data_IF_264374328789
#
_entry.id   IF_264374328789
#
_cell.length_a   1.000
_cell.length_b   1.000
_cell.length_c   1.000
_cell.angle_alpha   90.00
_cell.angle_beta   90.00
_cell.angle_gamma   90.00
#
_symmetry.space_group_name_H-M   'P 1'
#
loop_
_entity.id
_entity.type
_entity.pdbx_description
1 polymer ?
#
# COMPACT_ATOMS: atom_id res chain seq x y z
N UNK A 1 16.43 7.33 -2.55
CA UNK A 1 16.34 6.16 -1.53
C UNK A 1 17.09 6.66 0.03
N UNK A 2 18.51 6.51 -0.39
CA UNK A 2 19.57 6.84 1.49
C UNK A 2 18.47 7.63 1.78
N UNK A 3 17.79 9.29 1.50
CA UNK A 3 17.03 9.93 2.41
C UNK A 3 15.93 10.04 3.15
N UNK A 4 15.16 8.78 2.00
CA UNK A 4 13.67 8.65 2.87
C UNK A 4 13.79 7.50 3.92
N UNK A 5 15.21 6.39 3.61
CA UNK A 5 15.72 5.12 4.90
C UNK A 5 15.89 6.26 6.09
N UNK A 6 17.20 7.39 5.55
CA UNK A 6 17.62 7.97 6.31
C UNK A 6 16.00 9.15 7.44
N UNK A 7 15.10 9.18 6.86
CA UNK A 7 14.01 10.01 7.51
C UNK A 7 12.73 8.89 8.25
N UNK A 8 12.85 7.92 8.04
CA UNK A 8 12.33 6.39 8.46
C UNK A 8 12.90 6.47 9.45
N UNK A 9 14.18 6.35 9.87
CA UNK A 9 15.10 6.05 11.06
C UNK A 9 15.44 7.00 11.88
N UNK A 10 15.88 8.48 11.04
CA UNK A 10 15.23 9.95 12.39
C UNK A 10 13.78 9.83 13.02
N UNK A 11 13.20 9.03 12.72
CA UNK A 11 11.87 9.39 13.39
C UNK A 11 11.69 8.30 14.64
N UNK A 12 12.56 7.31 14.65
CA UNK A 12 12.80 6.14 15.58
C UNK A 12 14.31 6.60 16.43
N UNK A 13 14.87 7.39 16.11
CA UNK A 13 16.03 7.85 17.01
C UNK A 13 16.59 8.92 17.27
N UNK A 14 15.26 9.89 17.84
CA UNK A 14 16.19 11.58 18.50
C UNK A 14 16.33 11.20 19.40
N UNK A 15 17.42 10.91 20.46
CA UNK A 15 17.04 11.89 21.20
C UNK A 15 18.35 12.95 21.39
N UNK A 16 18.64 14.22 21.91
CA UNK A 16 19.28 15.45 21.59
C UNK A 16 20.49 15.37 22.55
N UNK A 17 21.19 15.52 21.22
CA UNK A 17 22.80 15.83 21.72
C UNK A 17 22.86 17.01 21.46
N UNK A 18 23.08 17.58 22.42
CA UNK A 18 23.81 19.24 22.67
C UNK A 18 25.07 19.47 21.83
N UNK A 19 25.70 20.75 21.81
CA UNK A 19 26.47 20.65 20.92
C UNK A 19 28.03 20.92 21.41
N UNK A 20 29.07 20.06 21.04
CA UNK A 20 30.15 20.18 21.87
C UNK A 20 31.36 21.68 20.98
N UNK A 21 31.60 22.96 21.86
CA UNK A 21 32.40 23.62 21.37
C UNK A 21 33.73 23.03 21.13
N UNK A 22 34.39 23.28 20.28
CA UNK A 22 36.07 23.56 20.52
C UNK A 22 36.38 24.70 20.55
N UNK A 23 37.66 24.63 21.77
CA UNK A 23 38.62 25.64 21.85
C UNK A 23 39.48 26.14 21.02
N UNK A 24 40.10 27.30 20.48
CA UNK A 24 41.31 27.77 20.22
C UNK A 24 41.20 28.88 19.20
N UNK A 25 41.62 29.92 19.78
CA UNK A 25 42.13 31.16 18.80
C UNK A 25 42.21 32.87 18.89
N UNK A 26 42.07 33.52 19.84
CA UNK A 26 42.32 34.73 19.68
C UNK A 26 43.03 35.28 18.90
N UNK A 27 43.17 36.23 18.24
CA UNK A 27 43.15 37.88 18.92
C UNK A 27 41.81 39.13 18.67
N UNK A 28 42.16 40.04 19.59
CA UNK A 28 41.33 41.37 19.47
C UNK A 28 40.88 42.03 18.08
N UNK A 29 39.73 42.05 17.82
CA UNK A 29 39.54 44.03 17.64
C UNK A 29 38.28 44.08 18.13
N UNK A 30 38.11 45.60 19.11
CA UNK A 30 36.90 45.82 19.55
C UNK A 30 36.04 46.48 18.35
N UNK A 31 35.14 46.51 18.58
CA UNK A 31 33.65 47.07 17.58
C UNK A 31 32.98 47.21 18.72
N UNK A 32 32.30 48.44 19.06
CA UNK A 32 31.26 48.64 20.39
C UNK A 32 29.80 47.59 19.60
N UNK A 33 29.08 47.72 20.39
CA UNK A 33 27.64 47.12 19.98
C UNK A 33 26.66 47.91 19.92
N UNK A 34 26.66 47.49 18.51
CA UNK A 34 25.23 48.14 18.38
C UNK A 34 23.91 47.35 18.81
N UNK A 35 23.42 48.21 19.88
CA UNK A 35 22.11 47.76 20.37
C UNK A 35 21.15 47.34 19.50
N UNK A 36 20.43 46.60 19.27
CA UNK A 36 19.46 46.19 18.20
C UNK A 36 18.27 46.18 19.49
N UNK A 37 17.60 46.98 18.74
CA UNK A 37 16.43 47.33 19.62
C UNK A 37 15.54 46.45 20.02
N UNK A 38 14.89 46.08 21.04
CA UNK A 38 13.97 44.69 21.69
C UNK A 38 12.89 44.34 21.02
N UNK A 39 12.65 45.48 19.97
CA UNK A 39 11.50 46.10 18.96
C UNK A 39 11.68 44.76 17.50
N UNK A 40 12.92 45.25 16.92
CA UNK A 40 13.68 44.14 15.86
C UNK A 40 13.51 42.56 15.84
N UNK A 41 14.23 42.23 17.30
CA UNK A 41 14.28 40.34 17.92
C UNK A 41 12.82 40.19 17.84
N UNK A 42 11.54 40.97 18.50
CA UNK A 42 10.43 40.22 18.47
C UNK A 42 9.73 40.55 17.25
N UNK A 43 10.11 41.34 15.96
CA UNK A 43 9.51 41.44 14.60
C UNK A 43 9.68 39.96 14.24
N UNK A 44 11.09 39.86 14.24
CA UNK A 44 12.25 38.79 13.47
C UNK A 44 11.69 37.36 14.30
N UNK A 45 11.12 37.28 15.40
CA UNK A 45 10.71 36.19 16.26
C UNK A 45 9.09 36.03 15.62
N UNK A 46 8.57 36.96 15.37
CA UNK A 46 6.95 36.54 15.33
C UNK A 46 6.80 36.32 13.78
N UNK A 47 7.59 36.64 12.72
CA UNK A 47 8.10 36.59 11.27
C UNK A 47 8.30 35.25 11.44
N UNK A 48 9.11 34.49 11.87
CA UNK A 48 9.87 33.10 11.92
C UNK A 48 8.82 32.08 12.90
N UNK A 49 7.72 32.38 13.45
CA UNK A 49 6.87 31.66 13.66
C UNK A 49 5.65 31.74 12.45
N UNK A 50 5.48 32.80 11.82
CA UNK A 50 4.05 32.50 10.40
C UNK A 50 5.03 31.81 9.31
N UNK A 51 6.14 31.45 9.00
CA UNK A 51 6.67 30.98 8.14
C UNK A 51 6.78 29.35 8.82
N UNK A 52 6.54 28.67 9.50
CA UNK A 52 6.82 27.42 9.67
C UNK A 52 5.46 27.00 8.78
N UNK A 53 6.20 25.82 7.77
CA UNK A 53 5.07 25.34 7.45
C UNK A 53 4.31 24.28 8.08
N UNK A 54 3.13 23.72 8.35
CA UNK A 54 2.58 23.09 9.36
C UNK A 54 2.53 21.83 8.37
N UNK A 55 3.27 20.98 9.90
CA UNK A 55 3.77 19.74 8.72
C UNK A 55 2.89 18.82 8.10
N UNK A 56 3.10 18.91 6.94
CA UNK A 56 2.14 18.40 6.25
C UNK A 56 1.61 16.70 6.57
N UNK A 57 0.54 16.42 7.42
CA UNK A 57 0.89 15.14 7.79
C UNK A 57 0.45 14.34 6.94
N UNK A 58 1.77 13.30 6.77
CA UNK A 58 2.33 12.14 5.85
C UNK A 58 0.36 11.53 5.06
N UNK A 59 0.53 11.27 3.91
CA UNK A 59 -0.80 10.79 3.15
C UNK A 59 -0.76 9.55 4.18
N UNK A 60 -2.06 9.31 4.86
CA UNK A 60 -2.68 7.89 5.38
C UNK A 60 -3.02 7.09 3.83
N UNK A 61 -2.06 6.32 3.85
CA UNK A 61 -1.96 5.03 3.36
C UNK A 61 -3.51 4.11 3.13
N UNK A 62 -4.24 3.89 2.41
CA UNK A 62 -5.34 3.07 2.17
C UNK A 62 -5.42 1.44 3.11
N UNK A 63 -5.66 1.68 4.51
CA UNK A 63 -5.24 -0.25 5.32
C UNK A 63 -6.08 -1.27 4.32
N UNK A 64 -6.11 -2.63 3.66
CA UNK A 64 -6.40 -3.12 3.33
C UNK A 64 -6.91 -4.39 5.41
N UNK A 65 -9.09 -4.29 4.97
CA UNK A 65 -9.54 -4.80 5.90
C UNK A 65 -10.28 -6.03 5.87
N UNK A 66 -9.96 -7.18 6.33
CA UNK A 66 -10.68 -8.54 6.77
C UNK A 66 -12.29 -7.98 6.45
N UNK A 67 -13.57 -8.73 5.72
CA UNK A 67 -14.08 -8.74 6.14
C UNK A 67 -15.20 -9.65 7.25
N UNK A 68 -16.04 -9.07 8.35
CA UNK A 68 -16.34 -9.83 9.13
C UNK A 68 -17.32 -10.73 8.87
N UNK A 69 -17.39 -11.92 9.17
CA UNK A 69 -18.34 -12.91 8.88
C UNK A 69 -18.77 -13.80 9.92
N UNK A 70 -20.49 -13.85 9.83
CA UNK A 70 -20.76 -14.91 10.91
C UNK A 70 -19.96 -16.49 11.00
N UNK A 71 -19.93 -16.47 12.12
CA UNK A 71 -19.64 -18.14 12.00
C UNK A 71 -20.82 -19.07 11.38
N UNK A 72 -20.15 -20.08 11.01
CA UNK A 72 -20.73 -21.20 10.58
C UNK A 72 -21.06 -22.22 11.35
N UNK A 73 -21.71 -23.54 10.96
CA UNK A 73 -20.76 -24.92 11.57
C UNK A 73 -20.44 -25.78 10.56
N UNK A 74 -19.42 -25.96 10.28
CA UNK A 74 -18.53 -26.95 9.42
C UNK A 74 -19.06 -27.93 8.93
N UNK A 75 -20.01 -28.92 9.95
CA UNK A 75 -20.83 -30.15 9.91
C UNK A 75 -21.64 -29.95 8.55
N UNK A 76 -22.58 -28.71 8.70
CA UNK A 76 -23.57 -28.33 7.94
C UNK A 76 -23.02 -27.48 6.43
N UNK A 77 -21.62 -27.38 5.96
CA UNK A 77 -21.31 -26.34 4.96
C UNK A 77 -21.96 -26.82 3.72
N UNK A 78 -22.22 -28.45 3.58
CA UNK A 78 -22.32 -28.99 2.17
C UNK A 78 -24.12 -28.80 1.94
N UNK A 79 -24.76 -28.45 3.36
CA UNK A 79 -26.41 -28.47 3.24
C UNK A 79 -27.10 -27.69 2.39
N UNK A 80 -27.85 -28.65 1.69
CA UNK A 80 -28.08 -27.44 0.17
C UNK A 80 -29.06 -25.95 0.92
N UNK A 81 -29.70 -26.06 1.48
CA UNK A 81 -30.49 -24.91 2.78
C UNK A 81 -29.57 -24.01 2.61
N UNK A 82 -28.13 -23.48 3.00
CA UNK A 82 -27.32 -22.83 3.40
C UNK A 82 -26.78 -22.13 2.47
N UNK A 83 -27.21 -22.69 1.13
CA UNK A 83 -26.37 -22.27 -0.30
C UNK A 83 -26.39 -20.67 0.18
N UNK A 84 -27.83 -20.00 0.04
CA UNK A 84 -27.78 -18.50 0.30
C UNK A 84 -27.20 -18.04 0.86
N UNK A 85 -26.81 -18.71 1.98
CA UNK A 85 -26.03 -17.61 3.15
C UNK A 85 -24.41 -18.05 2.84
N UNK A 86 -24.07 -18.84 2.03
CA UNK A 86 -23.01 -18.99 1.32
C UNK A 86 -22.97 -17.78 0.40
N UNK A 87 -23.65 -17.76 -0.46
CA UNK A 87 -23.82 -16.90 -1.56
C UNK A 87 -23.51 -15.24 -0.45
N UNK A 88 -24.33 -14.92 0.05
CA UNK A 88 -24.23 -13.74 0.94
C UNK A 88 -22.93 -13.79 1.86
N UNK A 89 -22.12 -14.87 2.28
CA UNK A 89 -20.83 -14.09 2.85
C UNK A 89 -20.05 -13.91 1.68
N UNK A 90 -19.94 -14.64 0.22
CA UNK A 90 -19.35 -14.25 -0.50
C UNK A 90 -19.05 -13.00 -1.21
N UNK A 91 -20.43 -12.43 -1.22
CA UNK A 91 -20.63 -11.20 -1.80
C UNK A 91 -20.18 -9.88 -0.62
N UNK A 92 -20.42 -10.18 0.55
CA UNK A 92 -20.30 -10.03 1.51
C UNK A 92 -18.30 -9.07 1.67
N UNK A 93 -17.54 -10.63 1.10
CA UNK A 93 -16.44 -10.43 1.22
C UNK A 93 -15.96 -9.49 -0.10
N UNK A 94 -16.55 -10.04 -1.21
CA UNK A 94 -16.31 -9.18 -2.48
C UNK A 94 -16.36 -7.58 -2.26
N UNK A 95 -17.41 -6.97 -1.61
CA UNK A 95 -17.47 -5.73 -1.24
C UNK A 95 -16.80 -4.96 -0.58
N UNK A 96 -16.32 -5.78 0.48
CA UNK A 96 -15.65 -5.04 1.88
C UNK A 96 -14.02 -5.20 1.19
N UNK A 97 -13.42 -6.58 0.43
CA UNK A 97 -12.24 -6.82 0.62
C UNK A 97 -11.51 -6.47 -1.31
N UNK A 98 -12.82 -6.60 -1.92
CA UNK A 98 -12.44 -6.93 -3.46
C UNK A 98 -11.87 -5.26 -4.03
N UNK A 99 -11.21 -5.98 -4.93
CA UNK A 99 -10.36 -7.17 -5.37
C UNK A 99 -9.94 -7.99 -5.11
N UNK A 100 -10.57 -9.25 -5.20
CA UNK A 100 -9.93 -10.26 -4.14
C UNK A 100 -9.57 -11.73 -4.80
N UNK A 101 -8.62 -12.17 -4.74
CA UNK A 101 -8.36 -13.46 -5.44
C UNK A 101 -9.25 -14.99 -4.82
N UNK A 102 -9.62 -15.86 -6.14
CA UNK A 102 -10.82 -16.81 -5.95
C UNK A 102 -10.54 -17.80 -4.10
N UNK A 103 -9.07 -18.00 -4.38
CA UNK A 103 -8.74 -18.93 -3.27
C UNK A 103 -8.58 -18.46 -1.73
N UNK A 104 -8.03 -16.65 -2.16
CA UNK A 104 -8.37 -16.27 -0.52
C UNK A 104 -10.03 -15.84 -0.35
N UNK A 105 -10.98 -15.16 -1.34
CA UNK A 105 -12.13 -15.27 -0.96
C UNK A 105 -12.77 -16.89 -0.48
N UNK A 106 -12.89 -17.96 -1.32
CA UNK A 106 -12.75 -18.97 -0.46
C UNK A 106 -12.51 -20.13 0.84
N UNK A 107 -10.87 -19.16 1.08
CA UNK A 107 -9.90 -19.61 2.53
C UNK A 107 -10.99 -18.35 3.38
N UNK A 108 -11.71 -16.96 3.20
CA UNK A 108 -12.37 -16.41 4.19
C UNK A 108 -13.48 -17.14 4.36
N UNK A 109 -14.90 -17.77 3.60
CA UNK A 109 -15.75 -18.04 4.14
C UNK A 109 -15.35 -19.38 4.22
N UNK A 110 -14.32 -20.56 3.89
CA UNK A 110 -14.68 -21.66 4.62
C UNK A 110 -14.02 -21.69 5.99
N UNK A 111 -12.78 -20.60 6.30
CA UNK A 111 -12.98 -20.21 7.81
C UNK A 111 -13.88 -19.95 8.41
N UNK A 112 -14.50 -18.78 8.37
CA UNK A 112 -15.78 -18.45 9.06
C UNK A 112 -16.60 -19.72 9.30
N UNK A 113 -16.54 -20.69 8.72
CA UNK A 113 -17.63 -21.95 8.63
C UNK A 113 -16.70 -22.85 9.97
N UNK A 114 -15.23 -22.44 10.53
CA UNK A 114 -14.39 -23.64 11.06
C UNK A 114 -13.90 -24.55 10.23
N UNK A 115 -13.65 -24.70 9.05
CA UNK A 115 -12.68 -25.50 8.08
C UNK A 115 -11.85 -25.00 8.18
N UNK A 116 -10.48 -25.86 8.28
CA UNK A 116 -9.10 -25.23 8.56
C UNK A 116 -8.30 -25.60 7.19
N UNK A 117 -8.87 -26.10 5.92
CA UNK A 117 -8.46 -26.24 4.56
C UNK A 117 -9.49 -26.12 3.47
N UNK A 118 -9.24 -25.49 2.72
CA UNK A 118 -10.25 -25.26 1.40
C UNK A 118 -9.96 -26.20 0.13
N UNK A 119 -10.42 -27.31 0.46
CA UNK A 119 -10.15 -28.24 -0.92
C UNK A 119 -10.93 -28.38 -1.97
N UNK A 120 -10.56 -29.13 -3.12
CA UNK A 120 -10.99 -29.37 -4.35
C UNK A 120 -12.61 -28.87 -3.78
N UNK A 121 -13.44 -29.76 -3.29
CA UNK A 121 -14.93 -29.71 -3.21
C UNK A 121 -15.70 -28.41 -2.67
N UNK A 122 -15.11 -27.87 -1.41
CA UNK A 122 -15.29 -26.90 -1.23
C UNK A 122 -15.05 -25.69 -1.60
N UNK A 123 -14.11 -25.34 -3.11
CA UNK A 123 -14.05 -24.41 -3.85
C UNK A 123 -14.69 -24.55 -5.27
N UNK A 124 -15.04 -25.84 -5.61
CA UNK A 124 -16.00 -26.01 -6.48
C UNK A 124 -17.44 -25.55 -6.31
N UNK A 125 -18.11 -25.83 -4.85
CA UNK A 125 -19.25 -25.57 -4.53
C UNK A 125 -19.24 -24.11 -4.25
N UNK A 126 -18.12 -23.18 -3.23
CA UNK A 126 -17.95 -21.63 -3.33
C UNK A 126 -18.21 -20.84 -4.50
N UNK A 127 -17.29 -21.66 -5.64
CA UNK A 127 -17.23 -21.14 -7.39
C UNK A 127 -18.08 -20.97 -7.68
N UNK A 128 -19.48 -22.08 -7.94
CA UNK A 128 -20.65 -22.37 -8.00
C UNK A 128 -21.55 -21.10 -7.34
N UNK A 129 -21.43 -20.72 -6.80
CA UNK A 129 -22.06 -20.27 -5.62
C UNK A 129 -21.98 -18.46 -5.52
N UNK A 130 -20.79 -18.03 -6.44
CA UNK A 130 -20.20 -16.91 -6.43
C UNK A 130 -21.75 -15.93 -7.19
N UNK A 131 -21.65 -15.08 -7.46
CA UNK A 131 -23.19 -14.58 -8.18
C UNK A 131 -21.91 -14.20 -9.42
N UNK A 132 -23.41 -14.11 -10.76
CA UNK A 132 -22.59 -13.32 -11.71
C UNK A 132 -22.25 -12.17 -11.50
N UNK A 133 -22.64 -11.15 -10.60
CA UNK A 133 -22.94 -9.96 -10.48
C UNK A 133 -21.72 -9.43 -9.96
N UNK A 134 -20.82 -7.82 -10.28
CA UNK A 134 -19.68 -7.61 -10.79
C UNK A 134 -18.37 -8.15 -11.64
N UNK A 135 -17.71 -7.71 -11.74
CA UNK A 135 -16.12 -8.14 -12.72
C UNK A 135 -15.19 -9.25 -12.47
N UNK A 136 -14.64 -9.62 -13.21
CA UNK A 136 -13.95 -10.69 -12.66
C UNK A 136 -12.82 -10.74 -14.06
N UNK A 137 -11.52 -10.31 -13.43
CA UNK A 137 -10.05 -10.82 -14.21
C UNK A 137 -9.59 -11.57 -13.83
N UNK A 138 -8.80 -12.76 -14.84
CA UNK A 138 -8.21 -13.59 -14.44
C UNK A 138 -6.35 -13.43 -14.88
N UNK A 139 -5.76 -13.91 -14.14
CA UNK A 139 -4.21 -13.54 -14.09
C UNK A 139 -3.49 -15.02 -13.79
N UNK A 140 -3.41 -15.86 -15.12
CA UNK A 140 -3.07 -17.63 -15.08
C UNK A 140 -4.31 -18.20 -14.73
N UNK A 141 -4.24 -18.84 -13.85
CA UNK A 141 -5.29 -19.67 -12.87
C UNK A 141 -5.97 -18.98 -11.83
N UNK A 142 -5.63 -18.05 -11.75
CA UNK A 142 -6.37 -16.84 -10.44
C UNK A 142 -7.14 -15.97 -11.12
N UNK A 143 -8.66 -16.12 -10.23
CA UNK A 143 -9.39 -15.29 -10.95
C UNK A 143 -9.63 -14.37 -9.25
N UNK A 144 -9.62 -12.93 -10.24
CA UNK A 144 -10.02 -11.96 -9.20
C UNK A 144 -11.57 -11.19 -9.03
N UNK A 145 -12.12 -11.55 -7.86
CA UNK A 145 -13.19 -10.82 -7.73
C UNK A 145 -13.47 -9.58 -7.40
N UNK A 146 -14.09 -8.41 -8.44
CA UNK A 146 -14.97 -7.47 -8.00
C UNK A 146 -15.73 -6.72 -7.37
N UNK A 147 -15.98 -5.86 -6.49
CA UNK A 147 -17.20 -5.09 -6.28
C UNK A 147 -17.69 -4.93 -7.30
N UNK A 148 -19.76 -4.79 -6.95
CA UNK A 148 -20.53 -4.81 -8.14
C UNK A 148 -19.95 -3.68 -8.99
N UNK A 149 -19.56 -2.10 -7.95
CA UNK A 149 -19.22 -1.29 -9.12
C UNK A 149 -18.48 -0.80 -9.49
N UNK A 150 -17.58 -1.73 -8.95
CA UNK A 150 -15.87 -1.35 -9.52
C UNK A 150 -15.33 -2.04 -11.29
N UNK A 151 -15.21 -0.78 -11.90
CA UNK A 151 -14.41 -1.34 -13.23
C UNK A 151 -12.87 -1.44 -13.08
N UNK A 152 -12.33 -2.93 -13.22
CA UNK A 152 -11.42 -2.98 -12.98
C UNK A 152 -10.32 -2.31 -14.35
N UNK A 153 -10.50 -1.38 -15.11
CA UNK A 153 -9.95 -0.69 -16.35
C UNK A 153 -9.75 0.72 -15.91
N UNK A 154 -10.52 1.16 -14.83
CA UNK A 154 -10.27 2.55 -14.60
C UNK A 154 -10.10 2.40 -13.24
N UNK A 155 -9.64 0.99 -12.75
CA UNK A 155 -9.84 1.48 -11.32
C UNK A 155 -9.01 2.11 -10.59
N UNK A 156 -8.23 3.12 -9.56
CA UNK A 156 -6.89 3.31 -9.27
C UNK A 156 -6.42 3.37 -7.92
N UNK A 157 -7.15 2.36 -7.09
CA UNK A 157 -7.01 2.13 -5.81
C UNK A 157 -5.62 1.22 -5.51
N UNK A 158 -5.46 1.34 -4.40
CA UNK A 158 -4.24 0.54 -3.96
C UNK A 158 -4.56 0.27 -2.42
N UNK A 159 -4.39 -0.77 -1.63
CA UNK A 159 -4.08 -0.61 -0.51
C UNK A 159 -2.87 -1.28 0.32
N UNK A 160 -2.52 -1.16 1.47
CA UNK A 160 -1.49 -1.99 2.38
C UNK A 160 -1.44 -2.36 3.53
N UNK A 161 -0.32 -3.27 4.00
CA UNK A 161 -0.49 -3.82 5.28
C UNK A 161 -0.31 -2.91 6.58
N UNK A 162 -0.71 -3.50 7.66
CA UNK A 162 -0.65 -2.45 9.02
C UNK A 162 0.54 -3.27 9.48
N UNK A 163 0.10 -3.44 10.99
CA UNK A 163 1.00 -4.42 11.72
C UNK A 163 0.51 -5.75 11.79
N UNK A 164 -1.46 -5.42 11.60
CA UNK A 164 -2.12 -6.57 11.84
C UNK A 164 -1.73 -8.01 11.06
N UNK A 165 -1.82 -9.12 11.68
CA UNK A 165 -1.48 -10.33 10.77
C UNK A 165 -2.84 -10.36 9.55
N UNK A 166 -4.29 -9.94 9.95
CA UNK A 166 -5.35 -9.98 8.88
C UNK A 166 -4.95 -9.08 7.30
N UNK A 167 -4.23 -7.98 7.98
CA UNK A 167 -3.91 -7.44 6.47
C UNK A 167 -2.66 -7.44 5.43
N UNK A 168 -2.18 -8.51 6.41
CA UNK A 168 -0.92 -8.95 5.49
C UNK A 168 -1.28 -10.21 4.18
N UNK A 169 -1.10 -9.40 3.24
CA UNK A 169 -1.27 -10.41 1.89
C UNK A 169 0.27 -10.71 0.97
N UNK A 170 -0.10 -11.77 0.27
CA UNK A 170 0.84 -11.75 -0.26
C UNK A 170 1.01 -11.46 -1.84
N UNK A 171 1.54 -11.25 -2.61
CA UNK A 171 1.48 -10.61 -4.12
C UNK A 171 0.88 -11.72 -4.91
N UNK A 172 1.20 -12.79 -4.85
CA UNK A 172 -0.21 -13.21 -5.68
C UNK A 172 -1.70 -13.51 -5.18
N UNK A 173 -2.10 -12.88 -4.16
CA UNK A 173 -3.57 -12.20 -3.43
C UNK A 173 -3.79 -10.80 -3.79
N UNK A 174 -2.83 -10.47 -4.86
CA UNK A 174 -3.18 -8.58 -5.35
C UNK A 174 -3.31 -9.10 -6.81
N UNK A 175 -4.70 -8.04 -7.38
CA UNK A 175 -4.63 -8.42 -8.93
C UNK A 175 -3.03 -7.30 -9.47
N UNK A 176 -3.02 -7.35 -10.95
CA UNK A 176 -2.11 -6.80 -11.35
C UNK A 176 -2.49 -5.20 -11.08
N UNK A 177 -4.05 -4.75 -11.31
CA UNK A 177 -4.53 -3.69 -11.22
C UNK A 177 -4.02 -3.18 -9.67
N UNK A 178 -4.04 -3.42 -8.75
CA UNK A 178 -3.41 -2.83 -7.60
C UNK A 178 -2.24 -2.32 -7.32
N UNK A 179 -1.68 -3.33 -7.58
CA UNK A 179 0.25 -3.67 -7.68
C UNK A 179 0.86 -2.62 -8.68
N UNK A 180 0.03 -2.62 -9.78
CA UNK A 180 0.33 -1.58 -10.47
C UNK A 180 -0.12 -0.03 -10.48
N UNK A 181 -0.77 -0.04 -9.47
CA UNK A 181 -1.69 1.92 -8.46
C UNK A 181 -0.46 1.88 -7.54
N UNK A 182 -0.50 0.67 -7.01
CA UNK A 182 0.86 1.15 -5.51
C UNK A 182 2.37 1.56 -6.24
N UNK A 183 2.65 0.20 -7.44
CA UNK A 183 3.50 1.29 -7.98
C UNK A 183 3.52 2.37 -8.31
N UNK A 184 2.09 2.84 -9.41
CA UNK A 184 2.77 3.95 -10.08
C UNK A 184 2.50 5.62 -8.68
N UNK A 185 2.02 5.44 -7.50
CA UNK A 185 1.90 5.52 -6.41
C UNK A 185 3.40 5.90 -5.82
N UNK A 186 4.34 4.76 -5.71
CA UNK A 186 5.30 5.43 -5.57
C UNK A 186 6.55 5.60 -6.25
N UNK A 187 6.18 5.67 -7.55
CA UNK A 187 7.31 6.30 -8.27
C UNK A 187 6.88 7.59 -8.59
N UNK A 188 5.15 8.39 -8.46
CA UNK A 188 5.10 9.50 -8.30
C UNK A 188 6.04 10.61 -6.70
N UNK A 189 5.70 9.52 -5.75
CA UNK A 189 6.78 9.94 -4.41
C UNK A 189 8.12 10.41 -4.60
N UNK A 190 8.28 9.44 -5.34
CA UNK A 190 9.83 8.87 -5.35
C UNK A 190 10.82 9.41 -6.61
N UNK A 191 10.04 9.10 -7.71
CA UNK A 191 10.67 9.29 -9.23
C UNK A 191 10.45 8.13 -9.43
N UNK A 192 11.66 8.24 -10.55
CA UNK A 192 12.11 6.57 -11.36
C UNK A 192 13.22 5.89 -10.65
N UNK A 193 13.40 4.79 -10.78
CA UNK A 193 14.04 3.72 -9.82
C UNK A 193 13.54 2.25 -10.61
N UNK A 194 15.22 1.41 -10.27
CA UNK A 194 15.23 0.24 -10.75
C UNK A 194 13.87 -0.72 -10.24
N UNK A 195 13.53 -2.05 -11.01
CA UNK A 195 12.01 -2.22 -10.84
C UNK A 195 12.70 -3.51 -9.76
N UNK A 196 13.76 -3.66 -9.51
CA UNK A 196 14.27 -4.38 -8.05
C UNK A 196 13.96 -3.80 -6.89
N UNK A 197 14.26 -2.37 -7.08
CA UNK A 197 13.68 -1.45 -5.85
C UNK A 197 12.70 -1.19 -5.93
N UNK A 198 11.75 -0.77 -6.50
CA UNK A 198 10.36 -0.84 -6.87
C UNK A 198 9.71 -1.62 -5.65
N UNK A 199 10.14 -3.44 -6.38
CA UNK A 199 9.52 -4.53 -5.97
C UNK A 199 10.03 -4.55 -4.38
N UNK A 200 11.08 -3.75 -3.93
CA UNK A 200 11.79 -4.20 -2.33
C UNK A 200 10.34 -2.96 -1.56
N UNK A 201 9.86 -2.15 -2.30
CA UNK A 201 9.31 -0.94 -1.83
C UNK A 201 7.71 -1.31 -1.46
N UNK A 202 7.05 -2.46 -2.54
CA UNK A 202 6.27 -3.03 -2.71
C UNK A 202 5.97 -4.05 -1.49
N UNK A 203 6.73 -4.71 -1.27
CA UNK A 203 6.91 -6.16 -0.61
C UNK A 203 6.95 -5.55 0.69
N UNK A 204 7.73 -4.28 1.12
CA UNK A 204 8.06 -3.38 2.77
C UNK A 204 6.33 -3.10 3.05
N UNK A 205 5.66 -2.37 2.05
CA UNK A 205 4.20 -1.78 2.28
C UNK A 205 3.42 -2.78 2.62
N UNK A 206 3.77 -4.21 1.84
CA UNK A 206 2.93 -5.44 1.51
C UNK A 206 3.00 -6.20 3.21
N UNK A 207 4.20 -5.68 4.12
CA UNK A 207 5.05 -6.97 5.26
C UNK A 207 5.36 -7.91 4.85
N UNK A 208 5.83 -8.22 3.52
CA UNK A 208 6.54 -9.48 2.94
C UNK A 208 7.74 -9.45 3.54
N UNK A 209 8.46 -10.51 3.92
CA UNK A 209 9.55 -10.46 4.74
C UNK A 209 11.08 -10.36 3.79
N UNK A 210 10.78 -11.03 2.76
CA UNK A 210 11.98 -11.12 1.50
C UNK A 210 10.81 -11.12 -0.04
N UNK A 211 12.26 -10.61 -0.67
CA UNK A 211 11.44 -10.20 -2.18
C UNK A 211 12.05 -11.08 -2.86
N UNK A 212 11.31 -11.96 -3.76
CA UNK A 212 12.09 -13.18 -4.53
C UNK A 212 12.27 -12.37 -5.87
N UNK A 213 12.60 -13.57 -6.57
CA UNK A 213 12.67 -13.75 -8.26
C UNK A 213 11.08 -13.51 -8.48
N UNK A 214 10.65 -14.37 -8.13
CA UNK A 214 8.90 -14.57 -8.60
C UNK A 214 8.31 -13.22 -8.24
N UNK A 215 8.42 -13.07 -6.85
CA UNK A 215 8.25 -11.24 -6.54
C UNK A 215 8.54 -10.21 -7.68
N UNK A 216 9.37 -9.80 -8.08
CA UNK A 216 9.96 -9.32 -9.08
C UNK A 216 9.06 -9.75 -10.14
N UNK A 217 9.42 -10.93 -10.89
CA UNK A 217 8.58 -11.06 -11.64
C UNK A 217 7.03 -11.06 -12.00
N UNK A 218 5.98 -10.67 -10.90
CA UNK A 218 4.77 -10.58 -10.40
C UNK A 218 4.70 -9.33 -10.58
N UNK A 219 5.98 -8.48 -9.91
CA UNK A 219 5.47 -6.79 -10.22
C UNK A 219 5.52 -6.29 -11.57
N UNK A 220 6.74 -7.07 -12.65
CA UNK A 220 7.03 -6.32 -13.98
C UNK A 220 6.14 -6.88 -14.63
N UNK A 221 4.98 -8.02 -14.17
CA UNK A 221 3.86 -8.40 -14.94
C UNK A 221 2.78 -7.00 -14.76
N UNK A 222 2.37 -6.62 -13.29
CA UNK A 222 1.81 -5.50 -12.58
C UNK A 222 1.79 -4.57 -13.53
N UNK A 223 3.44 -3.89 -13.93
CA UNK A 223 3.84 -3.11 -14.69
C UNK A 223 3.04 -2.65 -15.50
N UNK A 224 3.22 -3.87 -16.72
CA UNK A 224 2.41 -3.97 -18.19
C UNK A 224 1.23 -3.40 -18.37
N UNK A 225 0.21 -3.28 -17.02
CA UNK A 225 -0.71 -2.53 -17.03
C UNK A 225 -0.92 -1.71 -17.38
N UNK A 226 0.13 -0.75 -16.50
CA UNK A 226 0.41 0.82 -16.47
C UNK A 226 0.68 1.37 -17.18
N UNK A 227 2.02 0.36 -18.21
CA UNK A 227 2.47 0.45 -19.74
C UNK A 227 1.34 0.51 -20.66
N UNK A 228 0.84 -0.12 -20.74
CA UNK A 228 -0.55 -0.41 -21.40
C UNK A 228 -1.32 0.37 -21.55
N UNK A 229 -1.41 1.55 -20.56
CA UNK A 229 -1.90 2.58 -20.04
C UNK A 229 -0.89 4.23 -20.44
N UNK A 230 -0.13 3.75 -20.89
CA UNK A 230 0.80 4.90 -21.28
C UNK A 230 1.59 5.75 -20.31
N UNK A 231 1.20 5.01 -18.73
CA UNK A 231 1.44 5.71 -16.99
C UNK A 231 2.69 5.59 -16.90
N UNK A 232 3.37 4.58 -17.52
CA UNK A 232 4.59 3.93 -17.05
C UNK A 232 5.29 3.87 -18.29
N UNK A 233 6.88 4.41 -18.04
CA UNK A 233 7.79 4.19 -19.17
C UNK A 233 8.75 2.98 -18.04
N UNK A 234 9.12 1.71 -18.77
CA UNK A 234 10.21 0.90 -18.85
C UNK A 234 11.31 0.71 -19.54
N UNK A 235 12.50 1.10 -19.26
CA UNK A 235 13.59 1.29 -19.94
C UNK A 235 15.00 0.16 -19.31
N UNK A 236 15.05 -0.31 -19.64
CA UNK A 236 16.54 -1.45 -19.48
C UNK A 236 16.65 -1.78 -17.62
N UNK A 237 15.52 -2.53 -17.06
CA UNK A 237 15.25 -2.27 -15.45
C UNK A 237 15.18 -0.99 -14.80
N UNK A 238 14.96 0.00 -15.58
CA UNK A 238 14.16 1.47 -14.69
C UNK A 238 12.90 1.17 -15.11
N UNK A 239 12.43 2.01 -14.32
CA UNK A 239 10.67 2.00 -14.36
C UNK A 239 10.84 3.95 -13.68
N UNK A 240 9.36 4.56 -15.11
CA UNK A 240 9.47 6.07 -14.22
C UNK A 240 8.00 5.97 -14.74
N UNK A 241 7.28 6.74 -14.19
CA UNK A 241 6.27 7.59 -15.03
C UNK A 241 6.37 7.99 -16.17
N UNK A 242 5.31 8.03 -17.41
CA UNK A 242 5.52 8.71 -18.45
C UNK A 242 5.35 10.04 -18.96
N UNK A 243 4.99 10.65 -17.86
CA UNK A 243 4.80 11.96 -17.80
C UNK A 243 4.79 12.62 -16.06
N UNK A 244 5.49 13.77 -15.73
CA UNK A 244 5.32 14.09 -14.33
C UNK A 244 4.14 14.34 -13.92
N UNK A 245 3.49 13.78 -12.85
CA UNK A 245 1.96 14.13 -12.33
C UNK A 245 2.33 15.89 -12.15
N UNK A 246 1.46 16.23 -12.75
CA UNK A 246 0.91 17.57 -12.83
C UNK A 246 -0.23 17.19 -11.57
N UNK A 247 -0.01 17.15 -10.28
CA UNK A 247 -0.95 17.32 -9.50
C UNK A 247 -2.47 16.53 -9.30
N UNK A 248 -2.22 15.40 -8.97
CA UNK A 248 -3.36 14.44 -9.33
C UNK A 248 -4.04 14.00 -7.96
N UNK A 249 -3.09 13.84 -6.69
CA UNK A 249 -3.26 13.63 -5.61
C UNK A 249 -3.76 14.93 -4.66
#
# INVERSE_FOLDING_TARGET
MRKILARLEDLLTTEPKGPTVPADGQPDTAMDPVEASAAEVEEVATYAKLVQPEPVAAPKLPIYRVAGLPAGNGDNFHDPSLRAVLAEQLMRVIRAEGPIADFVLFRRVARAWGLQRTGRRIEELLRALVPPAGARTVEGDVTFYWPETSQPDQWEGFRVADDLEESKRQLDELCAEELGNLAMFLLSEHGGTSVSELARSICRLQRIARTSADAEARIVRALEVGRARELIRLNVGMVSLAKSPGNRF
#
